data_IF_954907655671
#
_entry.id   IF_954907655671
#
_cell.length_a   1.000
_cell.length_b   1.000
_cell.length_c   1.000
_cell.angle_alpha   90.00
_cell.angle_beta   90.00
_cell.angle_gamma   90.00
#
_symmetry.space_group_name_H-M   'P 1'
#
loop_
_entity.id
_entity.type
_entity.pdbx_description
1 polymer ?
#
# COMPACT_ATOMS: atom_id res chain seq x y z
N UNK A 1 52.30 -19.50 13.44
CA UNK A 1 51.42 -19.89 12.52
C UNK A 1 50.32 -19.43 13.11
N UNK A 2 49.23 -18.24 12.37
CA UNK A 2 48.27 -17.59 12.84
C UNK A 2 47.00 -18.70 11.59
N UNK A 3 46.35 -19.05 12.44
CA UNK A 3 45.70 -19.92 11.31
C UNK A 3 44.18 -19.24 11.50
N UNK A 4 43.36 -19.01 10.38
CA UNK A 4 41.83 -18.23 10.56
C UNK A 4 41.10 -19.65 11.34
N UNK A 5 41.23 -19.81 12.40
CA UNK A 5 40.15 -21.20 13.00
C UNK A 5 39.35 -20.84 13.51
N UNK A 6 38.87 -19.69 13.47
CA UNK A 6 37.77 -18.61 14.37
C UNK A 6 36.59 -18.17 13.27
N UNK A 7 37.12 -18.39 12.02
CA UNK A 7 35.43 -18.34 11.05
C UNK A 7 34.52 -18.84 10.64
N UNK A 8 34.67 -20.63 11.26
CA UNK A 8 33.86 -21.41 11.38
C UNK A 8 32.29 -20.89 11.45
N UNK A 9 32.03 -19.93 12.64
CA UNK A 9 30.92 -19.34 13.30
C UNK A 9 30.39 -18.16 12.26
N UNK A 10 31.19 -17.96 11.59
CA UNK A 10 30.87 -16.83 10.16
C UNK A 10 30.60 -17.68 9.06
N UNK A 11 30.76 -18.77 8.82
CA UNK A 11 30.11 -19.70 7.37
C UNK A 11 29.20 -20.29 8.10
N UNK A 12 28.51 -20.38 9.14
CA UNK A 12 27.35 -21.13 9.53
C UNK A 12 26.23 -20.00 9.36
N UNK A 13 26.47 -18.98 8.86
CA UNK A 13 24.88 -17.80 9.22
C UNK A 13 24.32 -17.37 8.01
N UNK A 14 23.91 -18.81 7.42
CA UNK A 14 22.86 -18.74 6.49
C UNK A 14 22.45 -20.18 6.53
N UNK A 15 22.15 -21.26 7.99
CA UNK A 15 20.97 -22.34 7.36
C UNK A 15 20.01 -21.57 7.43
N UNK A 16 19.34 -20.53 6.24
CA UNK A 16 17.95 -21.02 6.27
C UNK A 16 17.50 -22.43 6.00
N UNK A 17 16.63 -22.74 6.41
CA UNK A 17 15.87 -24.18 6.26
C UNK A 17 15.27 -24.42 5.41
N UNK A 18 16.20 -25.16 4.30
CA UNK A 18 15.64 -25.15 2.98
C UNK A 18 14.29 -25.06 2.94
N UNK A 19 13.51 -25.76 4.25
CA UNK A 19 12.12 -26.03 4.21
C UNK A 19 11.58 -24.75 4.79
N UNK A 20 10.79 -23.97 4.45
CA UNK A 20 10.29 -22.91 4.66
C UNK A 20 9.03 -23.68 6.09
N UNK A 21 9.43 -22.72 7.08
CA UNK A 21 8.74 -22.86 8.39
C UNK A 21 6.95 -22.76 8.07
N UNK A 22 6.40 -23.70 8.17
CA UNK A 22 4.86 -23.97 7.64
C UNK A 22 4.27 -22.81 8.89
N UNK A 23 3.00 -22.09 8.82
CA UNK A 23 2.27 -20.95 9.24
C UNK A 23 1.16 -21.07 8.92
N UNK A 24 0.12 -21.08 10.00
CA UNK A 24 -1.29 -21.01 9.97
C UNK A 24 -1.23 -19.62 11.22
N UNK A 25 -1.88 -18.32 10.39
CA UNK A 25 -2.88 -17.03 11.17
C UNK A 25 -3.93 -16.86 11.19
N UNK A 26 -4.67 -16.38 11.97
CA UNK A 26 -6.07 -16.08 11.59
C UNK A 26 -5.83 -14.39 11.89
N UNK A 27 -6.80 -13.72 11.04
CA UNK A 27 -6.93 -11.93 10.93
C UNK A 27 -8.31 -11.53 11.26
N UNK A 28 -8.36 -11.12 12.24
CA UNK A 28 -10.13 -10.54 12.67
C UNK A 28 -9.64 -9.14 13.39
N UNK A 29 -10.99 -8.69 12.92
CA UNK A 29 -11.25 -6.70 13.31
C UNK A 29 -10.04 -6.31 12.73
N UNK A 30 -9.76 -6.20 11.82
CA UNK A 30 -8.09 -5.34 11.40
C UNK A 30 -9.13 -4.25 10.35
N UNK A 31 -8.51 -3.31 10.27
CA UNK A 31 -8.87 -1.93 9.23
C UNK A 31 -7.35 -1.90 9.37
N UNK A 32 -7.17 -2.07 7.46
CA UNK A 32 -5.75 -2.14 7.29
C UNK A 32 -6.03 -0.68 6.18
N UNK A 33 -4.94 0.45 6.43
CA UNK A 33 -5.06 1.37 5.52
C UNK A 33 -3.89 1.44 4.52
N UNK A 34 -4.13 1.82 3.36
CA UNK A 34 -3.66 1.66 2.22
C UNK A 34 -3.33 3.44 1.44
N UNK A 35 -1.98 3.44 2.16
CA UNK A 35 -1.52 4.64 1.41
C UNK A 35 -0.62 4.92 0.31
N UNK A 36 -0.50 5.88 -0.61
CA UNK A 36 0.17 5.35 -1.48
C UNK A 36 1.77 5.99 -1.54
N UNK A 37 2.39 5.22 -1.36
CA UNK A 37 4.21 5.95 -1.18
C UNK A 37 4.81 6.56 -2.28
N UNK A 38 3.90 6.90 -3.25
CA UNK A 38 4.64 7.46 -4.60
C UNK A 38 4.98 8.92 -4.18
N UNK A 39 6.17 9.57 -4.80
CA UNK A 39 6.86 10.99 -4.69
C UNK A 39 5.45 11.64 -5.17
N UNK A 40 5.46 12.79 -4.93
CA UNK A 40 4.36 13.49 -5.89
C UNK A 40 5.26 13.67 -7.38
N UNK A 41 4.44 13.61 -7.98
CA UNK A 41 4.81 13.94 -9.59
C UNK A 41 4.81 15.30 -9.82
N UNK A 42 4.16 16.25 -8.79
CA UNK A 42 4.04 17.71 -9.09
C UNK A 42 3.99 18.32 -7.71
N UNK A 43 5.14 18.99 -7.36
CA UNK A 43 4.52 20.12 -6.10
C UNK A 43 2.96 20.06 -5.72
N UNK A 44 2.45 20.99 -6.72
CA UNK A 44 1.16 21.00 -6.35
C UNK A 44 -0.07 20.12 -6.91
N UNK A 45 0.22 19.12 -6.90
CA UNK A 45 -1.15 17.60 -7.06
C UNK A 45 -2.02 17.53 -5.46
N UNK A 46 -2.70 17.25 -5.48
CA UNK A 46 -3.45 17.03 -4.50
C UNK A 46 -2.55 15.72 -4.17
N UNK A 47 -2.50 15.21 -2.68
CA UNK A 47 -2.12 13.94 -2.10
C UNK A 47 -3.11 13.04 -2.86
N UNK A 48 -2.45 11.62 -2.48
CA UNK A 48 -3.40 10.08 -2.86
C UNK A 48 -4.25 10.24 -1.77
N UNK A 49 -5.45 9.63 -1.99
CA UNK A 49 -6.59 9.48 -1.30
C UNK A 49 -6.35 8.37 -0.79
N UNK A 50 -6.48 8.11 0.45
CA UNK A 50 -5.82 6.32 1.52
C UNK A 50 -7.00 5.32 1.47
N UNK A 51 -7.25 4.54 1.26
CA UNK A 51 -8.19 3.22 0.95
C UNK A 51 -8.56 2.40 2.12
N UNK A 52 -9.48 2.51 2.91
CA UNK A 52 -9.68 1.83 3.71
C UNK A 52 -9.84 -0.17 3.75
N UNK A 53 -9.70 -1.00 4.03
CA UNK A 53 -9.98 -2.03 4.20
C UNK A 53 -10.62 -2.98 5.33
N UNK A 54 -11.49 -3.00 5.73
CA UNK A 54 -12.16 -3.44 6.69
C UNK A 54 -12.34 -5.00 6.73
N UNK A 55 -11.24 -5.67 7.59
CA UNK A 55 -11.06 -7.18 7.16
C UNK A 55 -12.02 -7.68 8.72
N UNK A 56 -13.12 -8.21 8.42
CA UNK A 56 -13.72 -9.06 9.51
C UNK A 56 -12.93 -9.95 9.92
N UNK A 57 -12.79 -11.38 9.16
CA UNK A 57 -11.90 -12.31 9.34
C UNK A 57 -11.43 -12.92 8.29
N UNK A 58 -10.08 -12.92 8.31
CA UNK A 58 -9.29 -13.88 6.92
C UNK A 58 -8.66 -14.49 7.69
N UNK A 59 -8.21 -16.12 6.82
CA UNK A 59 -7.03 -17.33 7.25
C UNK A 59 -5.75 -16.70 6.15
N UNK A 60 -4.32 -16.45 6.79
CA UNK A 60 -3.11 -16.84 5.95
C UNK A 60 -2.79 -17.84 6.31
N UNK A 61 -2.35 -18.91 5.70
CA UNK A 61 -1.42 -20.34 5.90
C UNK A 61 -0.47 -19.86 4.70
N UNK A 62 0.91 -20.49 5.30
CA UNK A 62 2.35 -20.69 4.12
C UNK A 62 2.66 -22.09 4.58
N UNK A 63 2.51 -22.88 3.33
CA UNK A 63 3.02 -24.58 3.58
C UNK A 63 4.62 -24.58 3.08
N UNK A 64 5.00 -25.49 3.33
CA UNK A 64 6.53 -25.82 3.31
C UNK A 64 6.88 -25.72 1.67
N UNK A 65 5.92 -25.10 0.58
CA UNK A 65 6.33 -24.89 -0.87
C UNK A 65 6.42 -23.38 -0.49
N UNK A 66 6.74 -22.80 0.78
CA UNK A 66 6.55 -21.05 0.53
C UNK A 66 5.27 -20.22 0.29
N UNK A 67 4.49 -20.53 -0.49
CA UNK A 67 3.04 -20.09 -1.58
C UNK A 67 2.11 -19.71 0.28
N UNK A 68 1.99 -18.39 0.34
CA UNK A 68 1.18 -17.78 0.78
C UNK A 68 -0.41 -18.23 0.56
N UNK A 69 -1.19 -18.78 0.74
CA UNK A 69 -2.59 -18.75 0.45
C UNK A 69 -3.64 -18.34 1.53
N UNK A 70 -4.35 -16.89 1.23
CA UNK A 70 -5.37 -16.13 1.61
C UNK A 70 -6.72 -16.60 1.51
N UNK A 71 -7.48 -16.95 2.75
CA UNK A 71 -8.95 -17.16 2.39
C UNK A 71 -9.73 -16.21 3.09
N UNK A 72 -11.00 -15.72 2.54
CA UNK A 72 -11.68 -14.82 3.61
C UNK A 72 -13.25 -15.85 4.62
N UNK A 73 -13.00 -15.65 5.51
CA UNK A 73 -13.91 -16.66 6.22
C UNK A 73 -15.31 -16.12 6.33
N UNK A 74 -16.27 -16.69 5.45
CA UNK A 74 -17.41 -16.49 4.75
C UNK A 74 -18.37 -16.74 5.89
N UNK A 75 -18.62 -16.38 7.59
CA UNK A 75 -18.97 -16.27 8.70
C UNK A 75 -20.63 -15.52 8.53
N UNK A 76 -20.57 -14.49 8.01
CA UNK A 76 -21.93 -13.87 8.08
C UNK A 76 -21.96 -13.36 6.68
N UNK A 77 -23.15 -13.48 6.18
CA UNK A 77 -23.53 -13.01 4.36
C UNK A 77 -23.61 -11.32 4.49
N UNK A 78 -22.34 -11.04 3.67
CA UNK A 78 -21.52 -9.68 4.08
C UNK A 78 -22.57 -8.62 3.05
N UNK A 79 -23.62 -8.25 4.13
CA UNK A 79 -24.03 -7.03 3.97
C UNK A 79 -23.25 -5.81 4.33
N UNK A 80 -22.75 -5.22 3.20
CA UNK A 80 -21.80 -3.82 3.62
C UNK A 80 -22.53 -2.71 4.01
N UNK A 81 -22.14 -2.70 5.66
CA UNK A 81 -22.83 -1.64 6.54
C UNK A 81 -23.19 -0.57 5.39
N UNK A 82 -24.31 -0.22 5.48
CA UNK A 82 -24.68 0.88 4.80
C UNK A 82 -23.89 2.42 5.14
N UNK A 83 -22.99 2.67 4.30
CA UNK A 83 -21.83 3.74 4.13
C UNK A 83 -23.03 4.78 4.06
N UNK A 84 -22.75 5.40 4.67
CA UNK A 84 -22.93 7.22 4.65
C UNK A 84 -23.24 7.49 2.75
N UNK A 85 -24.63 8.19 2.43
CA UNK A 85 -24.00 8.70 0.79
C UNK A 85 -23.22 9.38 0.31
N UNK A 86 -22.31 8.54 -0.81
CA UNK A 86 -21.49 9.70 -0.84
C UNK A 86 -21.49 10.54 -1.75
N UNK A 87 -21.53 11.65 -0.93
CA UNK A 87 -21.65 13.57 -1.82
C UNK A 87 -20.16 13.39 -2.42
N UNK A 88 -20.10 13.35 -3.82
CA UNK A 88 -19.73 14.03 -4.98
C UNK A 88 -19.73 15.42 -5.12
N UNK A 89 -18.89 16.04 -4.52
CA UNK A 89 -19.09 17.48 -4.57
C UNK A 89 -18.43 17.89 -5.82
N UNK A 90 -18.82 18.69 -6.82
CA UNK A 90 -18.72 18.76 -7.91
C UNK A 90 -17.04 19.20 -8.21
N UNK A 91 -16.21 19.07 -8.96
CA UNK A 91 -14.76 19.51 -9.15
C UNK A 91 -14.84 21.05 -9.68
N UNK A 92 -14.55 21.86 -9.11
CA UNK A 92 -14.23 23.12 -9.50
C UNK A 92 -13.95 23.50 -10.79
N UNK A 93 -14.52 23.58 -12.52
CA UNK A 93 -13.83 23.70 -12.93
C UNK A 93 -12.92 25.04 -13.11
N UNK A 94 -11.90 24.79 -13.77
CA UNK A 94 -10.68 25.70 -13.74
C UNK A 94 -11.24 27.13 -14.50
N UNK A 95 -10.84 28.01 -13.85
CA UNK A 95 -11.07 29.04 -14.36
C UNK A 95 -10.11 30.08 -15.35
N UNK A 96 -10.12 29.85 -16.28
CA UNK A 96 -9.63 30.29 -17.39
C UNK A 96 -9.52 31.29 -17.27
N UNK A 97 -8.04 31.97 -17.28
CA UNK A 97 -7.54 33.19 -17.10
C UNK A 97 -6.80 34.37 -18.65
N UNK A 98 -7.98 34.85 -19.03
CA UNK A 98 -7.52 35.40 -20.10
C UNK A 98 -6.49 36.40 -20.17
N UNK A 99 -5.41 35.52 -20.75
CA UNK A 99 -4.08 36.74 -20.93
C UNK A 99 -4.41 37.75 -21.83
N UNK A 100 -4.23 38.88 -20.94
CA UNK A 100 -4.20 40.41 -21.80
C UNK A 100 -2.86 40.24 -23.03
N UNK A 101 -3.82 41.00 -23.97
CA UNK A 101 -2.85 40.94 -24.90
C UNK A 101 -1.58 42.24 -25.11
N UNK A 102 -0.02 42.35 -25.08
CA UNK A 102 0.69 43.25 -25.16
C UNK A 102 0.52 44.10 -25.87
N UNK A 103 0.19 45.60 -25.32
CA UNK A 103 0.32 47.05 -26.09
C UNK A 103 1.56 47.28 -26.84
N UNK A 104 1.18 47.26 -28.39
CA UNK A 104 2.46 47.70 -29.18
C UNK A 104 3.16 49.22 -28.47
N UNK A 105 4.41 49.34 -28.30
CA UNK A 105 4.84 50.69 -28.63
C UNK A 105 4.57 51.59 -29.36
N UNK A 106 4.55 52.76 -29.25
CA UNK A 106 4.11 54.25 -30.15
C UNK A 106 5.92 54.35 -30.34
N UNK A 107 6.29 54.75 -31.54
CA UNK A 107 7.49 55.27 -32.14
C UNK A 107 7.20 56.72 -32.30
N UNK A 108 7.68 57.41 -31.87
CA UNK A 108 8.30 58.76 -31.90
C UNK A 108 9.07 58.85 -32.97
#
# INVERSE_FOLDING_TARGET
MSGLNCLSDFAEDEKISSDTLPMSMEIRNLLLVLEEDRPPANVTSPGSLPTNLHIQQMSIERGKDGIFYIAGNSGDGGKRPAGPPIHISPSASPKIVSAAAPKKPVMV
#
